data_IF_699393860144
#
_entry.id   IF_699393860144
#
_cell.length_a   1.000
_cell.length_b   1.000
_cell.length_c   1.000
_cell.angle_alpha   90.00
_cell.angle_beta   90.00
_cell.angle_gamma   90.00
#
_symmetry.space_group_name_H-M   'P 1'
#
loop_
_entity.id
_entity.type
_entity.pdbx_description
1 polymer ?
#
# COMPACT_ATOMS: atom_id res chain seq x y z
N UNK A 1 18.61 -13.24 -3.91
CA UNK A 1 17.44 -14.49 -4.51
C UNK A 1 16.63 -14.16 -5.12
N UNK A 2 16.28 -15.50 -6.37
CA UNK A 2 15.55 -15.13 -7.48
C UNK A 2 14.29 -15.26 -6.67
N UNK A 3 13.50 -13.93 -7.29
CA UNK A 3 11.78 -14.25 -6.71
C UNK A 3 11.29 -15.39 -7.87
N UNK A 4 10.91 -16.89 -6.87
CA UNK A 4 10.15 -17.68 -7.98
C UNK A 4 9.03 -17.79 -8.34
N UNK A 5 8.58 -16.61 -8.71
CA UNK A 5 6.75 -16.19 -8.86
C UNK A 5 6.60 -15.66 -10.33
N UNK A 6 5.90 -16.57 -11.20
CA UNK A 6 5.86 -16.81 -12.50
C UNK A 6 4.63 -15.25 -12.90
N UNK A 7 4.50 -14.60 -12.60
CA UNK A 7 3.25 -13.43 -12.63
C UNK A 7 3.76 -12.89 -14.31
N UNK A 8 2.69 -12.69 -14.66
CA UNK A 8 2.49 -12.43 -16.12
C UNK A 8 2.26 -10.90 -16.22
N UNK A 9 1.78 -9.76 -15.41
CA UNK A 9 0.94 -8.69 -15.33
C UNK A 9 1.48 -7.56 -14.51
N UNK A 10 2.30 -8.26 -13.06
CA UNK A 10 3.36 -7.62 -12.14
C UNK A 10 4.31 -7.75 -12.28
N UNK A 11 5.75 -7.07 -11.91
CA UNK A 11 7.04 -7.42 -12.39
C UNK A 11 7.38 -7.34 -10.55
N UNK A 12 7.94 -8.34 -10.28
CA UNK A 12 8.87 -8.13 -9.22
C UNK A 12 10.45 -7.63 -9.21
N UNK A 13 10.92 -7.32 -8.45
CA UNK A 13 12.26 -6.69 -8.04
C UNK A 13 12.31 -6.50 -6.11
N UNK A 14 13.51 -7.62 -5.82
CA UNK A 14 14.58 -7.47 -4.67
C UNK A 14 15.62 -6.56 -4.68
N UNK A 15 15.13 -5.60 -3.59
CA UNK A 15 16.16 -5.06 -3.62
C UNK A 15 16.21 -4.90 -2.20
N UNK A 16 17.54 -5.59 -1.56
CA UNK A 16 17.73 -5.72 -0.01
C UNK A 16 16.22 -6.16 0.36
N UNK A 17 15.83 -5.91 1.85
CA UNK A 17 14.84 -6.11 2.62
C UNK A 17 13.13 -5.94 1.95
N UNK A 18 13.88 -5.04 0.88
CA UNK A 18 11.97 -4.08 -0.24
C UNK A 18 11.67 -5.46 -0.81
N UNK A 19 10.43 -5.37 -1.09
CA UNK A 19 10.01 -5.90 -2.38
C UNK A 19 9.06 -4.59 -3.47
N UNK A 20 9.60 -4.85 -4.42
CA UNK A 20 8.91 -3.42 -5.41
C UNK A 20 8.33 -4.39 -6.24
N UNK A 21 7.04 -3.80 -6.16
CA UNK A 21 5.70 -4.89 -7.12
C UNK A 21 5.72 -3.69 -8.07
N UNK A 22 5.52 -3.88 -9.33
CA UNK A 22 5.36 -3.12 -10.67
C UNK A 22 4.05 -3.31 -11.41
N UNK A 23 2.72 -2.58 -11.54
CA UNK A 23 1.74 -3.05 -12.29
C UNK A 23 2.48 -3.12 -13.79
N UNK A 24 2.00 -3.67 -14.26
CA UNK A 24 2.74 -4.34 -15.53
C UNK A 24 2.02 -4.31 -17.36
N UNK A 25 0.89 -3.59 -16.80
CA UNK A 25 0.16 -3.55 -18.42
C UNK A 25 0.04 -2.02 -19.09
N UNK A 26 1.21 -1.32 -19.27
CA UNK A 26 1.05 -0.04 -19.77
C UNK A 26 0.00 0.12 -21.29
N UNK A 27 0.13 -0.79 -21.88
CA UNK A 27 -0.72 -0.60 -23.09
C UNK A 27 -1.95 -0.44 -22.99
N UNK A 28 -2.84 -0.83 -21.32
CA UNK A 28 -4.14 -0.86 -21.09
C UNK A 28 -4.20 -0.37 -20.23
N UNK A 29 -2.97 0.82 -20.01
CA UNK A 29 -2.78 1.91 -18.23
C UNK A 29 -3.31 1.25 -17.65
N UNK A 30 -2.64 0.37 -16.90
CA UNK A 30 -2.45 -0.50 -16.02
C UNK A 30 -3.71 -0.71 -15.35
N UNK A 31 -4.62 -1.21 -16.48
CA UNK A 31 -6.23 -1.26 -15.97
C UNK A 31 -5.83 -2.90 -15.35
N UNK A 32 -6.98 -3.14 -14.32
CA UNK A 32 -6.90 -4.39 -14.07
C UNK A 32 -7.57 -5.14 -14.19
N UNK A 33 -6.95 -6.23 -15.20
CA UNK A 33 -8.06 -7.54 -15.50
C UNK A 33 -8.04 -8.75 -14.26
N UNK A 34 -8.39 -9.56 -14.51
CA UNK A 34 -8.53 -11.41 -13.65
C UNK A 34 -6.98 -11.28 -13.22
N UNK A 35 -6.20 -11.23 -14.65
CA UNK A 35 -4.70 -11.65 -14.19
C UNK A 35 -4.21 -10.97 -13.20
N UNK A 36 -4.30 -9.72 -13.60
CA UNK A 36 -3.68 -8.34 -12.61
C UNK A 36 -4.00 -8.51 -11.28
N UNK A 37 -4.98 -8.55 -10.90
CA UNK A 37 -6.07 -8.77 -9.65
C UNK A 37 -5.01 -10.09 -8.88
N UNK A 38 -5.16 -11.36 -9.82
CA UNK A 38 -4.25 -12.77 -9.50
C UNK A 38 -2.95 -12.17 -8.87
N UNK A 39 -2.27 -11.64 -9.75
CA UNK A 39 -0.55 -11.60 -9.78
C UNK A 39 -0.45 -10.88 -8.37
N UNK A 40 -1.48 -9.55 -8.45
CA UNK A 40 -0.47 -8.03 -7.78
C UNK A 40 -1.34 -9.43 -5.76
N UNK A 41 -2.04 -10.14 -6.29
CA UNK A 41 -2.09 -10.63 -4.56
C UNK A 41 -1.40 -11.78 -4.85
N UNK A 42 -0.92 -12.36 -5.75
CA UNK A 42 0.17 -13.48 -5.52
C UNK A 42 1.72 -12.71 -4.68
N UNK A 43 1.97 -11.52 -5.10
CA UNK A 43 3.26 -10.74 -4.98
C UNK A 43 2.68 -9.81 -3.63
N UNK A 44 1.64 -9.19 -3.10
CA UNK A 44 0.95 -9.17 -1.72
C UNK A 44 0.98 -10.75 -0.88
N UNK A 45 0.66 -11.41 -1.07
CA UNK A 45 1.37 -12.87 -0.18
C UNK A 45 2.34 -13.00 -0.40
N UNK A 46 3.68 -13.07 -1.33
CA UNK A 46 4.78 -13.19 -1.00
C UNK A 46 5.47 -12.35 -0.19
N UNK A 47 5.02 -10.71 -0.51
CA UNK A 47 5.62 -9.62 0.62
C UNK A 47 5.31 -10.20 2.53
N UNK A 48 4.03 -10.67 2.79
CA UNK A 48 3.53 -10.71 3.95
C UNK A 48 4.46 -12.56 4.44
N UNK A 49 4.63 -13.27 3.40
CA UNK A 49 5.00 -14.49 4.28
C UNK A 49 6.82 -14.69 3.89
N UNK A 50 7.41 -13.81 3.21
CA UNK A 50 8.78 -14.09 3.40
C UNK A 50 9.44 -13.18 4.13
N UNK A 51 9.63 -13.72 5.79
CA UNK A 51 10.61 -13.25 6.72
C UNK A 51 11.42 -12.19 5.99
N UNK A 52 12.49 -12.43 5.14
CA UNK A 52 13.37 -11.48 5.10
C UNK A 52 13.01 -10.26 4.01
N UNK A 53 11.69 -9.84 3.56
CA UNK A 53 11.19 -8.59 3.26
C UNK A 53 10.76 -8.08 4.47
N UNK A 54 10.92 -6.70 4.38
CA UNK A 54 10.76 -5.62 5.59
C UNK A 54 9.51 -4.64 5.36
N UNK A 55 9.11 -4.24 4.12
CA UNK A 55 8.98 -3.55 3.56
C UNK A 55 8.43 -3.43 1.95
N UNK A 56 7.01 -2.95 1.41
CA UNK A 56 6.99 -3.16 -0.01
C UNK A 56 7.00 -1.91 -0.16
N UNK A 57 7.19 -1.66 -1.95
CA UNK A 57 6.95 -0.76 -2.62
C UNK A 57 5.85 -1.24 -3.49
N UNK A 58 5.32 -0.40 -3.91
CA UNK A 58 4.29 -0.61 -5.10
C UNK A 58 4.28 0.81 -6.46
N UNK A 59 4.41 0.54 -7.77
CA UNK A 59 4.76 0.81 -8.57
C UNK A 59 4.07 0.51 -9.56
N UNK A 60 3.89 1.51 -10.83
CA UNK A 60 3.54 0.88 -12.26
C UNK A 60 4.51 1.63 -13.12
N UNK A 61 4.58 0.16 -14.63
CA UNK A 61 5.50 0.76 -15.53
C UNK A 61 4.02 1.51 -16.20
N UNK A 62 5.42 2.59 -17.38
CA UNK A 62 4.30 3.21 -18.33
C UNK A 62 4.09 4.96 -17.73
N UNK A 63 2.98 5.32 -18.42
CA UNK A 63 2.68 6.98 -18.47
C UNK A 63 1.37 7.19 -16.98
N UNK A 64 0.74 5.62 -16.34
CA UNK A 64 -0.22 5.77 -15.87
C UNK A 64 0.02 4.73 -14.53
N UNK A 65 -0.28 5.13 -13.11
CA UNK A 65 -0.56 4.44 -12.44
C UNK A 65 -1.52 3.05 -13.00
N UNK A 66 -2.78 3.76 -13.13
CA UNK A 66 -3.83 2.53 -13.34
C UNK A 66 -5.22 3.50 -13.70
N UNK A 67 -6.06 2.91 -14.72
CA UNK A 67 -7.39 3.15 -15.43
C UNK A 67 -8.49 2.72 -14.39
N UNK A 68 -8.09 2.03 -13.55
CA UNK A 68 -9.01 1.19 -12.79
C UNK A 68 -9.20 -0.49 -13.27
N UNK A 69 -10.15 -0.44 -13.34
CA UNK A 69 -11.02 -2.07 -13.13
C UNK A 69 -11.20 -2.48 -14.86
N UNK A 70 -10.66 -3.34 -15.61
CA UNK A 70 -10.98 -3.68 -16.91
C UNK A 70 -12.35 -4.10 -16.92
N UNK A 71 -13.13 -3.41 -16.95
CA UNK A 71 -14.92 -4.08 -16.63
C UNK A 71 -15.30 -4.56 -17.42
N UNK A 72 -14.81 -5.15 -18.51
CA UNK A 72 -15.41 -5.88 -19.70
C UNK A 72 -14.67 -7.49 -19.07
N UNK A 73 -13.45 -7.56 -18.24
CA UNK A 73 -13.04 -8.99 -18.28
C UNK A 73 -13.57 -9.33 -16.80
N UNK A 74 -13.67 -8.17 -15.95
CA UNK A 74 -14.47 -8.35 -14.11
C UNK A 74 -15.65 -8.43 -14.05
N UNK A 75 -16.63 -7.95 -14.63
CA UNK A 75 -17.57 -7.65 -14.50
C UNK A 75 -18.31 -8.90 -14.41
N UNK A 76 -18.05 -10.09 -14.73
CA UNK A 76 -18.63 -11.11 -14.83
C UNK A 76 -18.46 -12.14 -13.55
N UNK A 77 -17.05 -12.18 -12.79
CA UNK A 77 -16.48 -12.29 -12.04
C UNK A 77 -17.13 -11.96 -10.27
N UNK A 78 -17.29 -10.39 -10.87
CA UNK A 78 -17.64 -9.37 -9.54
C UNK A 78 -19.24 -9.70 -9.91
N UNK A 79 -20.12 -9.85 -10.54
CA UNK A 79 -21.48 -10.56 -10.33
C UNK A 79 -21.82 -11.75 -10.02
N UNK A 80 -21.27 -12.76 -10.15
CA UNK A 80 -21.21 -13.76 -9.42
C UNK A 80 -20.91 -14.15 -8.23
N UNK A 81 -20.38 -12.79 -7.44
CA UNK A 81 -20.13 -13.05 -5.78
C UNK A 81 -18.64 -13.88 -5.92
N UNK A 82 -17.76 -13.60 -6.57
CA UNK A 82 -16.41 -14.48 -6.88
C UNK A 82 -15.44 -14.07 -6.55
N UNK A 83 -14.54 -13.89 -5.76
CA UNK A 83 -13.03 -13.49 -5.01
C UNK A 83 -12.45 -13.67 -6.64
N UNK A 84 -11.81 -12.62 -6.68
CA UNK A 84 -10.92 -12.43 -8.00
C UNK A 84 -9.25 -13.16 -7.45
N UNK A 85 -9.24 -13.32 -5.96
CA UNK A 85 -8.23 -13.55 -5.10
C UNK A 85 -7.84 -14.80 -5.30
N UNK A 86 -6.52 -15.39 -5.58
CA UNK A 86 -6.29 -16.76 -5.14
C UNK A 86 -5.96 -17.08 -3.74
N UNK A 87 -6.25 -18.27 -3.49
CA UNK A 87 -5.87 -18.71 -1.90
C UNK A 87 -4.35 -18.47 -1.81
N UNK A 88 -3.19 -18.75 -2.34
CA UNK A 88 -1.91 -18.18 -2.32
C UNK A 88 -1.76 -16.51 -2.03
N UNK A 89 -3.28 -16.16 -1.99
CA UNK A 89 -2.73 -14.18 -2.12
C UNK A 89 -2.96 -13.79 -1.08
N UNK A 90 -2.95 -12.49 -1.10
CA UNK A 90 -4.04 -11.78 -0.06
C UNK A 90 -4.49 -10.36 -0.61
N UNK A 91 -5.66 -10.39 -0.32
CA UNK A 91 -6.11 -9.04 -0.52
C UNK A 91 -5.42 -7.53 -0.82
N UNK A 92 -4.75 -6.98 -2.30
CA UNK A 92 -4.57 -5.93 -1.99
C UNK A 92 -4.92 -4.51 -1.72
N UNK A 93 -6.28 -4.81 -1.30
CA UNK A 93 -7.00 -3.53 -1.17
C UNK A 93 -7.49 -3.79 0.60
N UNK A 94 -6.45 -4.63 1.47
CA UNK A 94 -6.66 -4.82 2.90
C UNK A 94 -8.02 -5.19 3.40
N UNK A 95 -8.74 -5.58 2.56
CA UNK A 95 -10.65 -5.64 3.28
C UNK A 95 -10.44 -7.38 3.68
N UNK A 96 -9.53 -7.75 3.68
CA UNK A 96 -9.32 -9.33 4.45
C UNK A 96 -8.47 -9.45 5.64
N UNK A 97 -8.55 -8.07 6.17
CA UNK A 97 -7.34 -8.38 7.64
C UNK A 97 -6.39 -7.31 7.56
N UNK A 98 -6.08 -7.27 8.86
CA UNK A 98 -4.50 -6.47 9.25
C UNK A 98 -3.04 -7.21 8.35
N UNK A 99 -2.45 -6.44 7.82
CA UNK A 99 -0.94 -6.35 7.16
C UNK A 99 0.03 -6.46 8.58
N UNK A 100 0.98 -7.26 7.76
CA UNK A 100 2.10 -7.04 8.87
C UNK A 100 3.50 -5.88 8.88
N UNK A 101 3.26 -6.14 7.40
CA UNK A 101 4.52 -5.06 6.36
C UNK A 101 4.24 -4.06 5.79
N UNK A 102 4.84 -2.75 6.07
CA UNK A 102 4.49 -1.84 5.64
C UNK A 102 4.79 -1.42 3.60
N UNK A 103 3.61 -0.80 3.25
CA UNK A 103 3.85 -0.94 1.89
C UNK A 103 3.64 1.20 1.66
N UNK A 104 4.50 1.19 0.64
CA UNK A 104 4.52 2.94 -0.23
C UNK A 104 4.70 2.90 -1.05
N UNK A 105 3.56 3.39 -2.06
CA UNK A 105 3.36 3.47 -3.33
C UNK A 105 3.86 4.54 -3.90
N UNK A 106 3.85 4.75 -5.09
CA UNK A 106 4.52 5.93 -5.92
C UNK A 106 3.58 5.80 -7.20
N UNK A 107 2.91 7.02 -7.93
CA UNK A 107 2.15 7.35 -8.71
C UNK A 107 2.18 8.04 -8.96
N UNK A 108 2.27 8.24 -10.40
CA UNK A 108 2.16 9.27 -12.11
C UNK A 108 1.13 8.75 -12.63
N UNK A 109 0.74 10.31 -13.32
CA UNK A 109 -0.31 9.96 -14.31
C UNK A 109 -1.49 9.72 -14.03
N UNK A 110 -2.55 8.73 -15.03
CA UNK A 110 -3.93 8.89 -14.22
C UNK A 110 -3.57 7.27 -13.17
N UNK A 111 -4.54 7.68 -12.38
CA UNK A 111 -5.28 7.26 -10.79
C UNK A 111 -6.21 6.88 -10.50
N UNK A 112 -7.04 6.05 -11.26
CA UNK A 112 -8.37 6.15 -11.16
C UNK A 112 -9.06 4.82 -10.28
N UNK A 113 -10.12 5.30 -9.87
CA UNK A 113 -11.19 4.05 -9.24
C UNK A 113 -10.81 3.41 -8.55
N UNK A 114 -10.42 2.15 -8.28
CA UNK A 114 -9.64 0.93 -7.78
C UNK A 114 -8.19 1.67 -7.44
N UNK A 115 -7.12 2.17 -8.26
CA UNK A 115 -6.64 2.53 -7.95
C UNK A 115 -6.25 3.70 -7.08
N UNK A 116 -6.87 4.69 -6.72
CA UNK A 116 -7.40 5.67 -5.54
C UNK A 116 -7.36 4.89 -4.30
N UNK A 117 -8.29 3.39 -4.40
CA UNK A 117 -8.79 2.47 -3.32
C UNK A 117 -7.35 1.63 -2.76
N UNK A 118 -6.80 1.40 -3.73
CA UNK A 118 -5.58 0.48 -3.45
C UNK A 118 -4.45 1.54 -2.68
N UNK A 119 -4.27 2.73 -3.16
CA UNK A 119 -3.67 4.18 -2.69
C UNK A 119 -3.80 4.04 -0.94
N UNK A 120 -5.13 4.18 -0.85
CA UNK A 120 -5.98 4.21 0.63
C UNK A 120 -5.35 2.89 1.26
N UNK A 121 -5.12 2.03 1.27
CA UNK A 121 -4.31 0.70 1.68
C UNK A 121 -3.31 0.40 1.74
N UNK A 122 -2.31 1.86 0.93
CA UNK A 122 -0.66 1.75 1.09
C UNK A 122 -1.05 2.72 2.53
N UNK A 123 0.55 2.14 3.16
CA UNK A 123 0.88 3.22 4.12
C UNK A 123 0.86 4.34 4.20
N UNK A 124 1.99 5.21 3.32
CA UNK A 124 2.73 6.11 2.43
C UNK A 124 2.87 6.33 0.87
N UNK A 125 2.14 7.49 0.70
CA UNK A 125 1.81 7.74 -0.46
C UNK A 125 2.70 8.49 -1.31
N UNK A 126 3.78 8.57 -2.13
CA UNK A 126 4.27 9.39 -2.75
C UNK A 126 3.32 9.65 -4.53
N UNK A 127 3.49 10.88 -5.08
CA UNK A 127 2.98 11.33 -6.22
C UNK A 127 3.34 12.02 -6.70
N UNK A 128 3.66 11.71 -8.05
CA UNK A 128 4.21 13.24 -9.23
C UNK A 128 3.29 13.98 -9.72
N UNK A 129 3.86 15.32 -10.01
CA UNK A 129 3.36 16.54 -9.93
C UNK A 129 2.04 16.63 -10.72
N UNK A 130 1.91 15.38 -12.12
CA UNK A 130 1.26 15.22 -12.88
C UNK A 130 0.20 14.54 -12.97
N UNK A 131 0.22 13.72 -11.87
CA UNK A 131 -0.71 13.02 -11.15
C UNK A 131 -2.71 13.39 -11.46
N UNK A 132 -3.46 12.87 -11.80
CA UNK A 132 -4.86 13.13 -11.70
C UNK A 132 -5.35 11.91 -11.22
N UNK A 133 -6.42 12.16 -10.33
CA UNK A 133 -7.26 11.26 -9.34
C UNK A 133 -8.62 11.52 -9.63
N UNK A 134 -9.63 10.42 -9.81
CA UNK A 134 -10.54 10.33 -10.09
C UNK A 134 -11.37 9.28 -9.45
N UNK A 135 -12.86 9.31 -8.72
CA UNK A 135 -13.37 7.83 -8.42
C UNK A 135 -15.00 8.32 -9.41
N UNK A 136 -14.46 7.21 -10.26
CA UNK A 136 -15.45 7.79 -11.70
C UNK A 136 -16.84 6.36 -11.62
N UNK A 137 -16.71 5.86 -10.54
CA UNK A 137 -17.90 4.63 -10.46
C UNK A 137 -19.36 5.24 -10.04
N UNK A 138 -19.48 6.56 -9.50
CA UNK A 138 -20.52 6.82 -9.57
C UNK A 138 -21.05 7.25 -11.04
N UNK A 139 -20.35 7.77 -11.78
CA UNK A 139 -20.65 8.03 -13.16
C UNK A 139 -20.86 6.55 -14.44
N UNK A 140 -20.65 5.48 -13.44
CA UNK A 140 -20.89 4.08 -14.11
C UNK A 140 -21.89 3.35 -13.66
N UNK A 141 -22.52 3.57 -12.53
CA UNK A 141 -23.79 2.96 -12.20
C UNK A 141 -23.58 2.02 -10.99
N UNK A 142 -22.37 2.09 -10.35
CA UNK A 142 -21.97 1.51 -9.28
C UNK A 142 -21.31 2.47 -8.48
N UNK A 143 -20.70 2.15 -7.34
CA UNK A 143 -19.92 2.89 -6.20
C UNK A 143 -18.84 2.35 -5.53
N UNK A 144 -17.79 2.94 -5.52
CA UNK A 144 -16.06 2.59 -4.77
C UNK A 144 -16.50 1.38 -4.30
N UNK A 145 -16.62 0.23 -4.25
CA UNK A 145 -16.45 -0.96 -3.52
C UNK A 145 -14.81 -1.50 -2.61
N UNK A 146 -13.84 -1.14 -3.36
CA UNK A 146 -11.94 -1.15 -3.13
C UNK A 146 -11.67 -0.53 -1.39
N UNK A 147 -13.09 -0.06 -0.75
CA UNK A 147 -12.77 0.57 0.41
C UNK A 147 -12.46 2.43 0.63
N UNK A 148 -12.82 3.11 -0.36
CA UNK A 148 -12.56 4.74 -0.66
C UNK A 148 -13.59 4.71 -0.37
N UNK A 149 -15.13 4.19 0.40
CA UNK A 149 -16.05 5.31 1.03
C UNK A 149 -15.58 5.08 2.20
N UNK A 150 -14.96 4.02 2.69
CA UNK A 150 -14.49 4.26 4.31
C UNK A 150 -13.44 4.73 4.78
N UNK A 151 -12.12 4.97 3.63
CA UNK A 151 -11.24 5.06 4.11
C UNK A 151 -10.94 6.76 3.55
N UNK A 152 -11.23 6.71 2.37
CA UNK A 152 -11.14 8.00 2.26
C UNK A 152 -11.57 9.12 3.21
N UNK A 153 -12.87 9.24 3.75
CA UNK A 153 -13.58 10.44 4.75
C UNK A 153 -12.56 9.98 5.72
N UNK A 154 -11.99 9.41 6.36
CA UNK A 154 -11.86 9.48 7.54
C UNK A 154 -10.25 10.37 7.68
N UNK A 155 -9.63 9.90 6.37
CA UNK A 155 -7.88 10.53 6.03
C UNK A 155 -8.46 12.08 5.48
N UNK A 156 -8.91 12.11 4.60
CA UNK A 156 -9.68 13.67 4.16
C UNK A 156 -10.69 14.51 4.95
N UNK A 157 -11.10 13.94 5.31
CA UNK A 157 -13.02 14.57 6.26
C UNK A 157 -13.52 14.51 4.84
N UNK A 158 -15.08 14.02 6.25
CA UNK A 158 -16.23 13.72 5.21
C UNK A 158 -16.49 15.15 4.03
N UNK A 159 -16.63 16.42 3.90
CA UNK A 159 -16.57 16.96 2.99
C UNK A 159 -15.81 17.10 1.87
N UNK A 160 -14.39 16.98 2.25
CA UNK A 160 -13.48 16.54 0.92
C UNK A 160 -13.75 14.92 0.34
N UNK A 161 -14.23 14.35 1.23
CA UNK A 161 -14.14 13.13 0.45
C UNK A 161 -15.57 13.11 -0.51
N UNK A 162 -16.06 13.43 0.22
CA UNK A 162 -17.80 13.18 -0.58
C UNK A 162 -17.64 14.11 -1.72
N UNK A 163 -16.95 15.47 -1.77
CA UNK A 163 -17.16 16.42 -3.00
C UNK A 163 -16.53 15.70 -4.06
N UNK A 164 -15.55 14.39 -4.04
CA UNK A 164 -15.01 13.68 -5.15
C UNK A 164 -15.77 12.34 -5.54
N UNK A 165 -15.80 11.82 -4.49
CA UNK A 165 -16.88 10.65 -4.37
C UNK A 165 -17.77 10.47 -5.07
N UNK A 166 -18.98 11.27 -5.09
CA UNK A 166 -19.97 11.80 -5.38
C UNK A 166 -20.05 12.33 -6.26
N UNK A 167 -19.19 13.31 -6.66
CA UNK A 167 -19.21 13.89 -8.32
C UNK A 167 -18.39 13.11 -9.29
N UNK A 168 -17.44 12.26 -9.40
CA UNK A 168 -16.64 11.62 -9.97
C UNK A 168 -16.31 12.50 -10.96
N UNK A 169 -15.63 13.67 -9.96
CA UNK A 169 -14.79 14.91 -10.51
C UNK A 169 -13.02 14.51 -10.86
N UNK A 170 -12.54 14.71 -11.98
CA UNK A 170 -10.94 14.78 -11.54
C UNK A 170 -10.23 15.69 -10.56
N UNK A 171 -9.36 15.49 -9.85
CA UNK A 171 -8.37 16.72 -9.50
C UNK A 171 -7.02 16.15 -9.40
N UNK A 172 -6.26 16.87 -9.16
CA UNK A 172 -4.75 16.91 -9.01
C UNK A 172 -3.86 16.21 -7.87
N UNK A 173 -2.53 16.76 -7.68
CA UNK A 173 -1.35 15.94 -6.81
C UNK A 173 -1.39 17.15 -5.99
N UNK A 174 -1.72 17.94 -6.18
CA UNK A 174 -1.77 19.15 -5.12
C UNK A 174 -3.32 19.09 -4.51
N UNK A 175 -3.95 18.63 -4.99
CA UNK A 175 -5.66 18.50 -4.11
C UNK A 175 -5.43 17.21 -3.59
N UNK A 176 -4.75 16.41 -4.04
CA UNK A 176 -4.31 15.33 -3.51
C UNK A 176 -3.62 14.93 -2.15
N UNK A 177 -2.62 16.04 -2.35
CA UNK A 177 -1.84 16.23 -1.29
C UNK A 177 -2.59 16.85 -0.24
N UNK A 178 -3.49 18.32 -0.78
CA UNK A 178 -3.93 18.86 0.12
C UNK A 178 -4.96 18.11 1.49
N UNK A 179 -5.60 17.28 0.94
CA UNK A 179 -6.51 16.21 0.96
C UNK A 179 -6.59 15.10 1.87
N UNK A 180 -4.76 14.79 1.68
CA UNK A 180 -4.11 13.92 2.96
C UNK A 180 -4.18 12.40 1.70
N UNK A 181 -4.75 12.73 0.93
CA UNK A 181 -4.69 11.02 -0.20
C UNK A 181 -3.22 10.70 -0.45
N UNK A 182 -2.11 11.99 -0.75
CA UNK A 182 -1.17 11.46 -0.45
C UNK A 182 -0.17 12.13 0.46
N UNK A 183 1.58 12.25 0.61
CA UNK A 183 1.23 12.59 2.12
C UNK A 183 2.84 13.75 1.03
N UNK A 184 3.06 13.47 -0.11
CA UNK A 184 4.56 13.70 -0.75
C UNK A 184 4.31 13.73 -2.17
N UNK A 185 4.51 15.33 -2.71
CA UNK A 185 4.47 15.24 -4.23
C UNK A 185 5.94 15.71 -4.55
N UNK A 186 6.26 15.15 -5.98
CA UNK A 186 7.71 14.92 -6.65
C UNK A 186 7.47 15.91 -7.44
N UNK A 187 8.69 16.24 -8.37
CA UNK A 187 8.52 17.04 -9.91
C UNK A 187 8.21 15.81 -10.57
N UNK A 188 8.01 14.53 -10.80
CA UNK A 188 8.24 13.66 -11.75
C UNK A 188 7.82 12.61 -11.40
N UNK A 189 7.83 11.11 -12.40
CA UNK A 189 7.26 9.95 -12.05
C UNK A 189 8.54 9.11 -11.41
N UNK A 190 9.11 9.32 -11.73
CA UNK A 190 11.01 9.20 -12.03
C UNK A 190 11.42 9.32 -10.47
N UNK A 191 11.15 10.41 -9.68
CA UNK A 191 11.17 11.30 -8.77
C UNK A 191 10.56 10.32 -7.45
N UNK A 192 9.19 10.58 -7.83
CA UNK A 192 8.05 9.61 -7.34
C UNK A 192 8.73 8.15 -6.60
N UNK A 193 8.82 7.54 -7.68
CA UNK A 193 9.97 6.05 -7.51
C UNK A 193 11.26 6.02 -6.54
N UNK A 194 11.94 7.05 -6.59
CA UNK A 194 13.08 6.57 -5.92
C UNK A 194 12.87 7.68 -4.42
N UNK A 195 11.72 8.66 -4.07
CA UNK A 195 11.37 9.13 -3.36
C UNK A 195 10.93 7.81 -2.30
N UNK A 196 9.92 6.98 -2.55
CA UNK A 196 9.25 6.11 -2.19
C UNK A 196 10.13 4.92 -1.51
N UNK A 197 11.23 4.55 -2.73
CA UNK A 197 11.96 3.53 -2.44
C UNK A 197 12.79 3.65 -1.34
N UNK A 198 13.08 5.15 -1.21
CA UNK A 198 14.25 5.74 -0.09
C UNK A 198 13.45 5.50 0.92
N UNK A 199 11.98 5.58 1.23
CA UNK A 199 11.24 5.25 2.48
C UNK A 199 11.38 3.92 3.20
N UNK A 200 11.23 3.27 1.93
CA UNK A 200 11.03 1.34 2.25
C UNK A 200 12.24 1.39 2.78
N UNK A 201 13.39 1.92 2.11
CA UNK A 201 14.79 1.19 2.80
C UNK A 201 14.98 1.95 4.14
N UNK A 202 13.97 3.33 4.55
CA UNK A 202 14.15 3.69 5.85
C UNK A 202 13.52 2.61 6.74
N UNK A 203 12.74 2.53 6.72
CA UNK A 203 12.25 1.64 7.14
C UNK A 203 12.63 0.02 7.10
N UNK A 204 12.88 -0.79 5.87
CA UNK A 204 13.41 -1.99 5.83
C UNK A 204 14.87 -1.77 6.46
N UNK A 205 15.79 -0.69 6.58
CA UNK A 205 17.20 -1.37 6.57
C UNK A 205 17.30 -0.43 7.73
N UNK A 206 16.75 0.52 8.47
CA UNK A 206 17.23 1.39 9.50
C UNK A 206 15.92 1.23 10.82
N UNK A 207 14.94 0.45 10.57
CA UNK A 207 13.58 0.14 12.01
C UNK A 207 14.10 -1.02 12.24
N UNK A 208 13.94 -1.49 13.31
CA UNK A 208 13.54 -2.94 14.06
C UNK A 208 12.32 -3.34 13.41
N UNK A 209 12.16 -4.58 12.73
CA UNK A 209 10.81 -5.22 12.06
C UNK A 209 10.06 -5.66 12.85
N UNK A 210 10.64 -5.78 14.20
CA UNK A 210 9.49 -6.43 15.16
C UNK A 210 8.66 -4.97 15.84
N UNK A 211 9.18 -3.80 16.00
CA UNK A 211 8.94 -2.63 16.33
C UNK A 211 8.00 -2.21 15.45
N UNK A 212 8.56 -2.04 13.83
CA UNK A 212 7.64 -1.43 12.94
C UNK A 212 6.35 -2.39 12.85
N UNK A 213 6.17 -4.03 13.37
CA UNK A 213 5.30 -4.56 13.02
C UNK A 213 4.14 -4.18 14.30
N UNK A 214 4.80 -4.26 15.17
CA UNK A 214 4.18 -3.74 16.95
C UNK A 214 3.33 -2.41 16.65
N UNK A 215 3.78 -1.67 15.70
CA UNK A 215 3.36 -0.03 15.21
C UNK A 215 1.97 -0.23 14.51
N UNK A 216 2.38 -0.92 13.46
CA UNK A 216 1.12 -0.91 12.21
C UNK A 216 -0.22 -1.33 12.89
N UNK A 217 0.71 -3.07 13.37
CA UNK A 217 -0.85 -3.68 14.49
C UNK A 217 -1.60 -2.90 15.76
N UNK A 218 -0.68 -1.68 16.49
CA UNK A 218 -1.28 -1.32 17.35
C UNK A 218 -1.96 0.09 16.57
N UNK A 219 -1.90 0.66 15.81
CA UNK A 219 -2.62 1.98 14.46
C UNK A 219 -3.54 0.97 13.65
N UNK A 220 -3.58 -0.24 13.56
CA UNK A 220 -4.98 -0.51 13.01
C UNK A 220 -5.99 -1.22 14.24
N UNK A 221 -5.25 -1.97 14.56
CA UNK A 221 -6.00 -1.80 16.02
C UNK A 221 -7.20 -0.46 16.47
N UNK A 222 -6.75 0.54 16.71
CA UNK A 222 -7.79 1.60 16.92
C UNK A 222 -8.08 1.60 16.43
N UNK A 223 -7.82 1.54 14.85
CA UNK A 223 -8.39 1.96 13.56
C UNK A 223 -9.80 0.74 13.73
N UNK A 224 -9.97 -0.39 14.37
CA UNK A 224 -10.84 -1.42 14.03
C UNK A 224 -11.19 -1.76 14.94
N UNK A 225 -11.32 -1.57 15.92
CA UNK A 225 -11.68 -2.05 17.38
C UNK A 225 -11.59 -0.54 18.44
N UNK A 226 -10.99 0.67 18.16
CA UNK A 226 -11.05 1.92 19.05
C UNK A 226 -10.14 2.10 19.25
N UNK A 227 -9.83 3.21 19.87
CA UNK A 227 -8.54 3.49 20.85
C UNK A 227 -7.81 2.80 22.12
N UNK A 228 -9.52 2.58 22.77
CA UNK A 228 -9.34 1.94 24.28
C UNK A 228 -8.54 0.19 24.65
N UNK A 229 -9.52 -0.66 22.87
CA UNK A 229 -8.20 -1.61 22.65
C UNK A 229 -7.06 -1.66 22.33
N UNK A 230 -6.84 -0.60 21.48
CA UNK A 230 -5.37 -0.06 21.54
C UNK A 230 -4.50 0.18 22.53
N UNK A 231 -5.00 0.67 23.11
CA UNK A 231 -4.15 1.38 24.46
C UNK A 231 -3.99 0.17 25.59
N UNK A 232 -5.08 -0.76 25.42
CA UNK A 232 -4.58 -2.42 26.49
C UNK A 232 -3.82 -2.83 26.07
N UNK A 233 -3.14 -2.81 24.71
CA UNK A 233 -2.31 -3.32 23.95
C UNK A 233 -0.48 -3.05 24.14
N UNK A 234 -0.85 -1.65 24.58
CA UNK A 234 0.43 -0.92 24.33
C UNK A 234 1.39 -1.10 25.58
N UNK A 235 1.12 -1.26 26.64
CA UNK A 235 2.11 -2.50 27.59
C UNK A 235 2.23 -3.91 27.84
N UNK A 236 1.84 -4.66 27.59
CA UNK A 236 1.97 -6.05 27.50
C UNK A 236 2.73 -5.79 25.99
N UNK A 237 2.78 -5.35 25.01
CA UNK A 237 3.43 -5.14 23.77
C UNK A 237 4.94 -4.93 23.99
N UNK A 238 5.18 -3.67 24.25
CA UNK A 238 6.25 -2.61 24.92
C UNK A 238 7.36 -4.20 25.48
N UNK A 239 6.62 -5.12 26.45
CA UNK A 239 7.62 -5.77 27.26
C UNK A 239 7.66 -6.62 26.36
N UNK A 240 6.59 -7.31 25.49
CA UNK A 240 7.41 -8.13 24.49
C UNK A 240 8.77 -7.84 24.01
N UNK A 241 8.68 -6.83 23.28
CA UNK A 241 9.56 -5.88 22.36
C UNK A 241 11.17 -5.83 23.66
N UNK A 242 11.08 -5.93 24.54
CA UNK A 242 12.30 -5.32 25.43
C UNK A 242 12.40 -6.80 25.48
N UNK A 243 12.05 -7.94 25.78
CA UNK A 243 12.82 -9.16 25.53
C UNK A 243 13.63 -9.47 24.19
N UNK A 244 13.42 -8.89 23.17
CA UNK A 244 14.05 -9.41 21.87
C UNK A 244 15.59 -8.69 21.94
N UNK A 245 16.36 -9.30 21.00
CA UNK A 245 17.37 -9.35 20.81
C UNK A 245 17.74 -7.73 19.87
N UNK A 246 16.05 -7.47 19.27
CA UNK A 246 16.70 -6.28 18.32
C UNK A 246 16.78 -4.90 19.51
N UNK A 247 16.00 -5.19 20.82
CA UNK A 247 15.75 -3.75 21.60
C UNK A 247 17.07 -4.19 22.15
N UNK A 248 17.84 -4.85 22.49
CA UNK A 248 19.37 -5.00 22.87
C UNK A 248 20.11 -4.23 22.04
N UNK A 249 19.80 -4.71 20.98
CA UNK A 249 21.29 -4.07 19.64
C UNK A 249 20.71 -2.52 19.78
N UNK A 250 19.59 -2.00 19.63
CA UNK A 250 18.85 -0.64 20.12
C UNK A 250 19.58 0.02 20.95
N UNK A 251 19.24 -0.43 22.02
CA UNK A 251 20.38 0.44 23.38
C UNK A 251 21.89 0.05 22.64
N UNK A 252 22.70 -1.43 22.51
CA UNK A 252 23.70 -1.54 22.82
C UNK A 252 24.36 -0.20 21.81
N UNK A 253 23.78 0.00 20.01
CA UNK A 253 24.13 1.00 19.34
C UNK A 253 24.05 2.31 19.58
N UNK A 254 22.81 2.35 20.48
CA UNK A 254 22.67 3.91 21.09
C UNK A 254 24.02 4.35 21.66
N UNK A 255 24.47 3.64 22.88
CA UNK A 255 25.87 3.40 23.81
C UNK A 255 27.07 3.81 22.88
N UNK A 256 27.10 2.97 22.24
CA UNK A 256 28.58 2.65 20.85
C UNK A 256 28.23 4.01 19.61
N UNK A 257 27.38 4.86 19.74
CA UNK A 257 26.78 5.89 18.55
C UNK A 257 27.48 5.11 17.30
N UNK A 258 26.42 4.26 17.27
CA UNK A 258 26.99 3.18 15.92
C UNK A 258 25.29 2.78 15.04
N UNK A 259 25.44 2.71 13.66
CA UNK A 259 23.91 2.61 13.24
C UNK A 259 23.74 0.81 14.04
N UNK A 260 22.42 1.04 14.19
CA UNK A 260 21.72 -0.66 14.95
C UNK A 260 21.93 -1.17 13.60
N UNK A 261 21.93 -2.72 14.02
CA UNK A 261 21.72 -3.90 13.00
C UNK A 261 20.76 -5.12 13.36
N UNK A 262 19.29 -4.61 12.67
CA UNK A 262 18.42 -5.20 13.74
C UNK A 262 17.86 -6.31 12.50
N UNK A 263 17.90 -7.41 13.21
CA UNK A 263 17.78 -9.01 12.53
C UNK A 263 16.05 -9.54 12.64
N UNK A 264 15.30 -8.68 13.40
CA UNK A 264 13.61 -9.48 13.82
C UNK A 264 13.72 -10.24 14.54
N UNK A 265 14.49 -10.70 15.45
CA UNK A 265 14.42 -11.21 16.76
C UNK A 265 14.51 -10.90 17.73
#
# INVERSE_FOLDING_TARGET
>A
MTIDLDLQTVTLERDGHVLVMGLGRPEKRNAFDRAMLADLSRAYGLLERDDSLRAGVLVAHGDHFTAGLDLLDVAPTIAAGESPFPADGRDPWRLDGPWTKPLVAAVQGRCLTLGIELLLAADIRVTAADARFAQIEVLRGIYPFGGATVRLPRDAGWGNAMRWLLTGDEFDAAEAHRIGLVQEVTDDAAAARARALELAHAIADRSAPLGVQATLASAQLARSAGEAAAFERLQPEVVRLFGTQDAAEGVQSFVERRPARFQGR
#
